data_IF_548947204447
#
_entry.id   IF_548947204447
#
_cell.length_a   1.000
_cell.length_b   1.000
_cell.length_c   1.000
_cell.angle_alpha   90.00
_cell.angle_beta   90.00
_cell.angle_gamma   90.00
#
_symmetry.space_group_name_H-M   'P 1'
#
loop_
_entity.id
_entity.type
_entity.pdbx_description
1 polymer ?
#
# COMPACT_ATOMS: atom_id res chain seq x y z
N UNK A 1 -16.76 -9.90 -15.20
CA UNK A 1 -15.76 -9.91 -13.52
C UNK A 1 -16.41 -10.82 -13.16
N UNK A 2 -15.00 -11.76 -12.39
CA UNK A 2 -15.20 -13.07 -11.46
C UNK A 2 -15.80 -12.84 -9.71
N UNK A 3 -16.59 -13.55 -9.89
CA UNK A 3 -16.55 -13.46 -8.22
C UNK A 3 -15.52 -13.21 -7.22
N UNK A 4 -13.94 -13.94 -7.63
CA UNK A 4 -13.26 -13.26 -6.65
C UNK A 4 -12.51 -11.78 -6.75
N UNK A 5 -12.67 -11.17 -7.52
CA UNK A 5 -12.96 -9.90 -7.40
C UNK A 5 -13.25 -9.18 -6.78
N UNK A 6 -14.78 -9.90 -6.57
CA UNK A 6 -15.85 -8.82 -5.75
C UNK A 6 -15.31 -9.17 -4.73
N UNK A 7 -15.44 -10.34 -3.85
CA UNK A 7 -14.86 -10.93 -2.14
C UNK A 7 -13.78 -9.83 -2.21
N UNK A 8 -12.38 -9.69 -2.75
CA UNK A 8 -11.30 -8.43 -2.65
C UNK A 8 -11.60 -7.06 -2.37
N UNK A 9 -12.83 -7.00 -3.68
CA UNK A 9 -12.83 -5.14 -3.51
C UNK A 9 -14.27 -5.02 -2.17
N UNK A 10 -15.03 -6.02 -1.63
CA UNK A 10 -15.36 -5.78 -0.60
C UNK A 10 -14.79 -6.16 0.81
N UNK A 11 -13.80 -6.98 0.51
CA UNK A 11 -13.35 -6.86 1.71
C UNK A 11 -12.09 -5.76 2.33
N UNK A 12 -11.57 -5.24 1.32
CA UNK A 12 -10.76 -4.28 0.96
C UNK A 12 -11.84 -2.70 1.77
N UNK A 13 -13.14 -2.50 1.05
CA UNK A 13 -13.91 -1.58 1.62
C UNK A 13 -14.59 -1.60 2.75
N UNK A 14 -14.93 -2.58 3.50
CA UNK A 14 -14.86 -3.52 5.03
C UNK A 14 -13.77 -3.07 5.82
N UNK A 15 -12.57 -3.30 5.42
CA UNK A 15 -11.06 -3.11 6.04
C UNK A 15 -10.99 -1.72 6.37
N UNK A 16 -10.97 -0.50 5.63
CA UNK A 16 -11.16 0.89 5.61
C UNK A 16 -11.76 1.23 6.23
N UNK A 17 -13.16 1.18 5.87
CA UNK A 17 -14.66 1.69 6.58
C UNK A 17 -14.48 1.46 8.37
N UNK A 18 -14.00 -0.06 8.88
CA UNK A 18 -13.50 -0.36 10.23
C UNK A 18 -12.42 0.61 10.59
N UNK A 19 -11.19 0.80 9.91
CA UNK A 19 -10.48 1.72 10.47
C UNK A 19 -10.65 3.29 10.75
N UNK A 20 -12.15 4.22 10.11
CA UNK A 20 -12.23 5.33 10.65
C UNK A 20 -13.32 5.38 11.35
N UNK A 21 -13.76 4.61 12.29
CA UNK A 21 -14.44 4.25 13.17
C UNK A 21 -13.95 4.32 14.69
N UNK A 22 -12.88 3.58 15.05
CA UNK A 22 -12.46 2.97 16.11
C UNK A 22 -10.72 3.96 16.22
N UNK A 23 -10.25 3.95 15.40
CA UNK A 23 -8.76 4.23 15.72
C UNK A 23 -7.77 5.83 15.14
N UNK A 24 -7.75 6.68 15.42
CA UNK A 24 -6.59 7.82 15.25
C UNK A 24 -6.22 7.74 13.33
N UNK A 25 -7.22 8.32 12.96
CA UNK A 25 -6.96 8.66 10.99
C UNK A 25 -5.18 7.44 10.38
N UNK A 26 -5.39 6.42 11.02
CA UNK A 26 -4.18 5.31 10.58
C UNK A 26 -4.11 5.34 9.17
N UNK A 27 -5.64 5.01 8.45
CA UNK A 27 -5.84 4.89 6.94
C UNK A 27 -5.50 5.91 5.97
N UNK A 28 -5.58 7.28 6.93
CA UNK A 28 -5.31 8.83 6.25
C UNK A 28 -3.72 9.01 6.11
N UNK A 29 -3.11 8.16 7.49
CA UNK A 29 -1.70 8.21 7.30
C UNK A 29 -0.96 7.53 6.20
N UNK A 30 -1.49 6.35 6.31
CA UNK A 30 -1.10 5.78 5.49
C UNK A 30 -0.72 5.60 4.19
N UNK A 31 -2.31 6.46 3.55
CA UNK A 31 -2.26 7.40 2.39
C UNK A 31 -1.43 8.21 1.92
N UNK A 32 -1.05 9.46 3.15
CA UNK A 32 -0.21 10.76 3.08
C UNK A 32 1.34 9.59 2.91
N UNK A 33 1.53 8.83 3.52
CA UNK A 33 3.00 8.31 3.13
C UNK A 33 3.14 7.86 2.01
N UNK A 34 2.04 7.31 1.24
CA UNK A 34 2.39 6.83 -0.22
C UNK A 34 2.08 7.88 -1.05
N UNK A 35 1.94 8.94 -1.19
CA UNK A 35 1.29 10.06 -1.79
C UNK A 35 2.71 10.36 -1.90
N UNK A 36 3.28 10.76 -0.76
CA UNK A 36 4.81 11.20 -0.17
C UNK A 36 5.64 10.48 -1.12
N UNK A 37 5.56 8.87 -0.76
CA UNK A 37 6.50 8.08 -2.20
C UNK A 37 6.43 8.36 -3.66
N UNK A 38 5.26 8.59 -3.77
CA UNK A 38 4.82 8.59 -5.24
C UNK A 38 5.16 10.38 -5.96
N UNK A 39 4.99 11.61 -5.15
CA UNK A 39 6.09 12.40 -5.39
C UNK A 39 7.42 12.54 -5.22
N UNK A 40 8.17 11.31 -4.01
CA UNK A 40 9.55 11.53 -4.51
C UNK A 40 9.90 10.89 -5.79
N UNK A 41 8.80 9.70 -6.04
CA UNK A 41 9.18 9.29 -7.07
C UNK A 41 9.88 7.89 -6.92
N UNK A 42 10.53 7.20 -8.25
CA UNK A 42 11.12 5.93 -7.91
C UNK A 42 10.24 4.90 -7.39
N UNK A 43 10.77 3.51 -7.00
CA UNK A 43 10.19 2.57 -6.22
C UNK A 43 10.20 2.01 -5.11
N UNK A 44 9.12 1.57 -4.39
CA UNK A 44 9.09 1.44 -3.01
C UNK A 44 8.34 0.31 -2.88
N UNK A 45 7.92 0.06 -1.47
CA UNK A 45 7.63 -1.11 -0.73
C UNK A 45 6.99 -0.89 0.56
N UNK A 46 5.74 -1.83 0.63
CA UNK A 46 5.05 -2.11 1.89
C UNK A 46 6.10 -1.75 3.58
N UNK A 47 7.70 -2.10 3.19
CA UNK A 47 8.21 -1.54 4.62
C UNK A 47 8.58 0.32 4.41
N UNK A 48 8.76 0.53 3.28
CA UNK A 48 8.92 2.08 2.89
C UNK A 48 7.35 2.98 3.20
N UNK A 49 6.86 2.36 3.22
CA UNK A 49 5.49 3.21 4.03
C UNK A 49 5.36 3.16 5.52
N UNK A 50 5.87 1.74 5.83
CA UNK A 50 5.86 1.74 7.08
C UNK A 50 6.76 2.40 7.74
N UNK A 51 7.97 2.74 7.49
CA UNK A 51 9.04 3.99 8.23
C UNK A 51 8.57 5.21 8.14
N UNK A 52 7.53 5.42 7.45
CA UNK A 52 6.95 6.80 7.37
C UNK A 52 6.21 7.38 8.17
N UNK A 53 5.44 6.22 8.73
CA UNK A 53 4.34 6.10 9.58
C UNK A 53 5.34 6.29 11.38
N UNK A 54 4.38 7.35 12.33
CA UNK A 54 5.15 7.63 13.25
C UNK A 54 5.65 6.64 14.18
N UNK A 55 6.36 5.98 15.26
CA UNK A 55 6.41 5.20 15.83
C UNK A 55 5.40 4.98 17.30
N UNK A 56 4.72 3.97 17.06
CA UNK A 56 3.95 3.64 18.02
C UNK A 56 2.47 4.02 17.23
N UNK A 57 2.60 4.12 15.47
CA UNK A 57 1.24 4.31 15.06
C UNK A 57 0.90 2.91 14.06
N UNK A 58 0.30 2.04 14.64
CA UNK A 58 0.59 0.51 13.90
C UNK A 58 -1.36 0.29 13.77
N UNK A 59 -1.36 0.00 12.16
CA UNK A 59 -3.05 -0.43 12.34
C UNK A 59 -3.79 -1.20 13.07
N UNK A 60 -4.66 -1.34 13.80
CA UNK A 60 -5.72 -2.33 14.24
C UNK A 60 -6.03 -3.42 13.50
N UNK A 61 -5.63 -4.05 11.80
CA UNK A 61 -6.04 -4.92 11.45
C UNK A 61 -4.08 -5.08 10.49
N UNK A 62 -3.76 -5.97 10.87
CA UNK A 62 -2.52 -5.90 9.85
C UNK A 62 -2.56 -6.26 8.20
N UNK A 63 -4.31 -6.42 7.60
CA UNK A 63 -4.11 -6.31 6.61
C UNK A 63 -4.50 -4.26 6.04
N UNK A 64 -4.85 -3.34 6.72
CA UNK A 64 -5.32 -2.12 6.33
C UNK A 64 -4.33 -2.09 5.14
N UNK A 65 -2.98 -1.57 5.61
CA UNK A 65 -1.99 -1.25 4.92
C UNK A 65 -1.40 -1.69 2.87
N UNK A 66 -2.40 -3.45 3.13
CA UNK A 66 -2.61 -3.99 2.14
C UNK A 66 -3.46 -3.43 1.58
N UNK A 67 -4.47 -3.65 2.32
CA UNK A 67 -6.05 -3.24 1.44
C UNK A 67 -5.59 -1.58 0.34
N UNK A 68 -4.79 -0.74 1.07
CA UNK A 68 -4.73 0.54 0.86
C UNK A 68 -3.47 0.56 -0.74
N UNK A 69 -2.92 -0.33 -0.27
CA UNK A 69 -1.81 -0.60 -1.51
C UNK A 69 -3.09 -1.08 -2.83
N UNK A 70 -3.23 -2.06 -2.75
CA UNK A 70 -4.45 -3.10 -3.27
C UNK A 70 -5.38 -1.70 -3.92
N UNK A 71 -6.04 -0.79 -2.99
CA UNK A 71 -6.93 0.37 -3.20
C UNK A 71 -6.42 1.30 -4.82
N UNK A 72 -4.81 1.58 -4.17
CA UNK A 72 -4.07 2.85 -5.24
C UNK A 72 -3.76 1.80 -6.75
N UNK A 73 -3.21 0.74 -6.39
CA UNK A 73 -3.20 -0.46 -7.22
C UNK A 73 -4.54 -0.48 -8.22
N UNK A 74 -5.52 -0.88 -7.87
CA UNK A 74 -7.01 -1.33 -8.50
C UNK A 74 -7.22 0.46 -9.01
N UNK A 75 -7.04 1.33 -8.58
CA UNK A 75 -7.36 2.89 -9.52
C UNK A 75 -6.27 2.78 -10.28
N UNK A 76 -5.13 2.37 -10.64
CA UNK A 76 -4.06 2.69 -11.57
C UNK A 76 -3.05 3.79 -11.19
N UNK A 77 -3.18 3.99 -9.89
CA UNK A 77 -2.58 5.02 -9.27
C UNK A 77 -0.57 5.16 -9.14
N UNK A 78 -0.40 3.17 -9.20
CA UNK A 78 0.20 2.39 -8.88
C UNK A 78 0.42 1.30 -9.56
N UNK A 79 1.77 0.64 -10.09
CA UNK A 79 1.78 -0.40 -10.72
C UNK A 79 2.91 -1.27 -9.81
N UNK A 80 2.88 -2.64 -9.54
CA UNK A 80 3.69 -3.53 -9.26
C UNK A 80 5.09 -3.70 -10.27
N UNK A 81 6.16 -3.08 -10.09
CA UNK A 81 7.35 -3.58 -10.80
C UNK A 81 8.20 -4.32 -10.92
N UNK A 82 8.42 -5.03 -9.43
CA UNK A 82 9.29 -6.16 -8.79
C UNK A 82 8.98 -6.65 -7.74
N UNK A 83 9.74 -7.59 -7.39
CA UNK A 83 9.94 -8.67 -5.76
C UNK A 83 10.72 -8.02 -5.64
N UNK A 84 10.97 -7.70 -3.94
CA UNK A 84 11.99 -8.10 -3.10
C UNK A 84 12.03 -8.56 -1.98
N UNK A 85 13.24 -9.36 -1.60
CA UNK A 85 12.98 -9.94 0.10
C UNK A 85 12.77 -8.84 0.80
N UNK A 86 11.95 -9.19 1.97
CA UNK A 86 11.63 -8.52 3.14
C UNK A 86 12.86 -8.30 3.67
N UNK A 87 13.05 -6.87 4.35
CA UNK A 87 14.11 -6.82 5.67
C UNK A 87 14.30 -7.49 6.80
N UNK A 88 12.52 -7.08 7.13
CA UNK A 88 12.28 -7.71 8.62
C UNK A 88 12.32 -8.99 9.04
N UNK A 89 13.08 -9.45 10.42
CA UNK A 89 13.07 -10.65 10.43
C UNK A 89 12.29 -11.45 11.03
N UNK A 90 10.66 -11.12 11.44
CA UNK A 90 9.88 -11.78 11.24
C UNK A 90 8.74 -12.22 10.17
N UNK A 91 9.13 -11.84 8.86
CA UNK A 91 8.81 -12.24 7.78
C UNK A 91 9.68 -13.14 7.52
N UNK A 92 10.82 -13.92 7.50
CA UNK A 92 10.97 -15.13 7.49
C UNK A 92 11.95 -15.00 5.61
N UNK A 93 12.13 -14.07 5.19
CA UNK A 93 12.75 -13.68 3.89
C UNK A 93 11.93 -13.73 2.69
N UNK A 94 10.30 -13.32 3.76
CA UNK A 94 9.20 -13.33 2.55
C UNK A 94 9.35 -12.13 1.38
N UNK A 95 8.72 -12.50 0.09
CA UNK A 95 9.05 -11.97 -1.09
C UNK A 95 7.61 -10.74 -0.84
N UNK A 96 8.30 -9.08 -0.75
CA UNK A 96 7.66 -8.41 -0.58
C UNK A 96 7.49 -7.62 -2.15
N UNK A 97 6.35 -7.01 -2.34
CA UNK A 97 6.06 -6.43 -3.82
C UNK A 97 6.72 -4.69 -4.14
N UNK A 98 7.37 -4.45 -4.77
CA UNK A 98 7.89 -2.99 -5.18
C UNK A 98 6.90 -2.47 -6.02
N UNK A 99 6.59 -1.55 -6.01
CA UNK A 99 5.20 -0.76 -6.18
C UNK A 99 6.13 0.86 -6.63
N UNK A 100 5.62 1.32 -7.87
CA UNK A 100 6.11 2.82 -8.72
C UNK A 100 4.66 3.57 -9.24
N UNK A 101 4.97 4.55 -9.26
CA UNK A 101 3.48 5.55 -9.55
C UNK A 101 3.69 5.28 -11.20
N UNK A 102 2.34 5.20 -11.67
CA UNK A 102 2.01 5.18 -12.59
C UNK A 102 2.35 6.37 -14.24
N UNK A 103 2.35 7.48 -12.97
CA UNK A 103 2.31 8.83 -14.11
C UNK A 103 3.80 9.16 -14.79
N UNK A 104 5.04 8.36 -14.03
CA UNK A 104 6.65 8.98 -14.05
C UNK A 104 6.79 7.88 -15.58
N UNK A 105 6.17 6.86 -15.79
CA UNK A 105 6.47 6.10 -17.72
C UNK A 105 6.04 6.73 -18.86
N UNK A 106 4.93 7.43 -18.77
CA UNK A 106 4.85 8.59 -19.57
C UNK A 106 5.75 9.28 -20.30
N UNK A 107 6.77 9.85 -19.19
CA UNK A 107 8.07 10.10 -19.40
C UNK A 107 9.14 9.61 -20.07
N UNK A 108 9.23 8.04 -19.86
CA UNK A 108 10.47 7.76 -20.19
C UNK A 108 10.35 6.79 -21.67
N UNK A 109 9.48 6.77 -22.09
CA UNK A 109 9.29 6.49 -23.72
C UNK A 109 9.11 7.55 -24.53
N UNK A 110 9.26 8.75 -24.20
CA UNK A 110 9.37 10.15 -25.19
C UNK A 110 11.17 10.22 -25.94
#
# INVERSE_FOLDING_TARGET
MSTGKQLRDRGFAEVTAADRAVHRNVGERIKAAIDQLLAEGGEWTAEDVRARLPEGVEPHSPNLLGAIIGNYASRGLIRRVDLRTSRRPSRHAAEIKVWAGTRGDEERVA
#
